data_IF_122354998834
#
_entry.id   IF_122354998834
#
_cell.length_a   1.000
_cell.length_b   1.000
_cell.length_c   1.000
_cell.angle_alpha   90.00
_cell.angle_beta   90.00
_cell.angle_gamma   90.00
#
_symmetry.space_group_name_H-M   'P 1'
#
loop_
_entity.id
_entity.type
_entity.pdbx_description
1 polymer ?
#
# COMPACT_ATOMS: atom_id res chain seq x y z
N UNK A 1 10.29 73.94 -16.20
CA UNK A 1 10.22 73.38 -14.95
C UNK A 1 9.78 72.43 -15.21
N UNK A 2 10.90 70.94 -15.93
CA UNK A 2 10.50 69.76 -15.68
C UNK A 2 10.86 68.73 -15.09
N UNK A 3 10.01 67.72 -13.81
CA UNK A 3 10.47 67.73 -12.31
C UNK A 3 11.01 65.94 -13.62
N UNK A 4 12.27 65.75 -12.98
CA UNK A 4 12.91 64.26 -13.11
C UNK A 4 11.98 63.18 -12.56
N UNK A 5 11.83 62.13 -13.13
CA UNK A 5 11.08 60.90 -12.54
C UNK A 5 12.28 60.24 -12.34
N UNK A 6 12.18 59.73 -10.92
CA UNK A 6 13.05 58.48 -10.44
C UNK A 6 12.76 57.41 -11.09
N UNK A 7 13.66 56.51 -12.07
CA UNK A 7 13.37 55.01 -12.16
C UNK A 7 12.71 54.40 -10.91
N UNK A 8 11.70 53.34 -11.56
CA UNK A 8 11.33 52.53 -10.56
C UNK A 8 12.58 51.21 -10.15
N UNK A 9 13.08 50.46 -8.93
CA UNK A 9 13.37 49.28 -9.08
C UNK A 9 13.00 48.01 -9.88
N UNK A 10 13.53 47.16 -10.37
CA UNK A 10 12.74 46.13 -10.97
C UNK A 10 12.94 45.00 -9.84
N UNK A 11 11.65 44.00 -10.08
CA UNK A 11 11.49 43.58 -8.70
C UNK A 11 12.28 42.01 -9.12
N UNK A 12 12.73 41.92 -7.77
CA UNK A 12 14.16 41.21 -7.69
C UNK A 12 13.10 39.61 -7.86
N UNK A 13 13.98 38.82 -8.38
CA UNK A 13 13.70 37.07 -9.27
C UNK A 13 13.67 36.77 -7.96
N UNK A 14 12.93 36.00 -7.36
CA UNK A 14 12.78 35.07 -5.85
C UNK A 14 13.24 34.42 -6.44
N UNK A 15 14.40 33.14 -5.73
CA UNK A 15 15.36 32.47 -6.00
C UNK A 15 14.14 31.16 -5.50
N UNK A 16 13.94 30.46 -6.40
CA UNK A 16 12.66 29.34 -6.50
C UNK A 16 14.00 28.72 -5.58
N UNK A 17 13.17 27.95 -4.14
CA UNK A 17 13.77 27.21 -3.32
C UNK A 17 13.27 25.86 -3.38
N UNK A 18 14.07 25.28 -4.63
CA UNK A 18 14.12 23.60 -5.00
C UNK A 18 13.86 23.05 -3.84
N UNK A 19 13.05 22.53 -2.86
CA UNK A 19 12.68 21.92 -1.46
C UNK A 19 13.44 20.49 -2.13
N UNK A 20 14.53 20.56 -1.61
CA UNK A 20 15.57 19.05 -2.02
C UNK A 20 14.68 17.85 -1.78
N UNK A 21 13.98 16.86 -2.30
CA UNK A 21 13.37 15.90 -2.00
C UNK A 21 14.09 14.85 -1.01
N UNK A 22 14.03 14.49 0.08
CA UNK A 22 14.42 14.08 0.81
C UNK A 22 14.98 12.42 0.92
N UNK A 23 16.13 12.01 0.33
CA UNK A 23 16.84 11.22 0.30
C UNK A 23 15.29 9.66 0.53
N UNK A 24 15.83 8.38 -0.04
CA UNK A 24 14.79 7.27 0.07
C UNK A 24 15.36 6.77 1.56
N UNK A 25 16.21 6.85 1.64
CA UNK A 25 17.12 6.24 3.21
C UNK A 25 16.48 7.40 4.26
N UNK A 26 16.44 8.53 4.26
CA UNK A 26 15.67 9.50 4.92
C UNK A 26 13.93 9.34 5.46
N UNK A 27 13.56 9.40 4.13
CA UNK A 27 12.41 8.95 4.32
C UNK A 27 11.88 7.56 4.91
N UNK A 28 13.01 6.32 4.53
CA UNK A 28 12.00 5.54 5.56
C UNK A 28 13.03 5.58 6.98
N UNK A 29 13.93 5.95 7.33
CA UNK A 29 14.37 6.34 9.07
C UNK A 29 13.20 7.35 9.49
N UNK A 30 12.46 7.97 8.43
CA UNK A 30 11.21 8.77 9.57
C UNK A 30 10.59 8.47 9.96
N UNK A 31 10.10 6.90 8.88
CA UNK A 31 9.07 6.64 9.41
C UNK A 31 8.50 4.88 8.86
N UNK A 32 9.71 4.31 9.77
CA UNK A 32 9.84 2.88 9.73
C UNK A 32 9.14 1.70 9.26
N UNK A 33 7.60 2.11 10.16
CA UNK A 33 6.27 1.22 9.51
C UNK A 33 5.67 1.31 8.21
N UNK A 34 5.81 2.85 8.14
CA UNK A 34 5.39 3.26 6.61
C UNK A 34 6.17 3.13 5.55
N UNK A 35 7.58 2.59 5.99
CA UNK A 35 8.28 2.14 5.03
C UNK A 35 8.34 0.33 4.82
N UNK A 36 8.43 -0.22 5.79
CA UNK A 36 7.70 -1.80 5.93
C UNK A 36 6.47 -2.03 5.04
N UNK A 37 5.67 -1.06 5.60
CA UNK A 37 4.03 -1.40 4.77
C UNK A 37 4.27 -1.54 3.01
N UNK A 38 4.75 -0.07 3.14
CA UNK A 38 5.49 0.30 1.32
C UNK A 38 5.99 -1.25 0.57
N UNK A 39 6.87 -1.60 1.17
CA UNK A 39 7.28 -2.55 0.77
C UNK A 39 6.89 -3.78 0.66
N UNK A 40 5.76 -4.05 1.48
CA UNK A 40 4.88 -4.88 1.35
C UNK A 40 3.92 -5.03 0.25
N UNK A 41 3.20 -3.70 0.19
CA UNK A 41 2.32 -3.02 -0.99
C UNK A 41 3.39 -3.10 -2.31
N UNK A 42 4.20 -2.47 -2.32
CA UNK A 42 4.95 -3.28 -3.58
C UNK A 42 4.81 -5.25 -4.05
N UNK A 43 5.70 -5.67 -2.74
CA UNK A 43 5.47 -7.09 -2.87
C UNK A 43 4.23 -8.33 -3.21
N UNK A 44 3.20 -7.29 -2.90
CA UNK A 44 1.82 -7.56 -3.06
C UNK A 44 1.55 -7.38 -4.39
N UNK A 45 1.65 -6.13 -5.01
CA UNK A 45 1.77 -5.61 -6.36
C UNK A 45 1.89 -6.75 -7.67
N UNK A 46 3.55 -6.91 -7.06
CA UNK A 46 4.25 -7.65 -8.02
C UNK A 46 3.72 -8.98 -7.95
N UNK A 47 3.48 -9.46 -7.11
CA UNK A 47 3.35 -10.89 -7.00
C UNK A 47 1.88 -11.03 -7.47
N UNK A 48 0.94 -10.29 -7.44
CA UNK A 48 -0.56 -10.35 -7.99
C UNK A 48 -0.59 -10.01 -9.51
N UNK A 49 0.45 -9.04 -10.46
CA UNK A 49 1.25 -8.92 -11.58
C UNK A 49 1.05 -10.25 -12.02
N UNK A 50 2.15 -10.83 -11.45
CA UNK A 50 2.74 -12.18 -12.07
C UNK A 50 1.44 -13.25 -11.90
N UNK A 51 0.38 -13.39 -10.73
CA UNK A 51 -0.68 -14.28 -10.43
C UNK A 51 -1.56 -13.96 -11.15
N UNK A 52 -1.83 -12.75 -12.27
CA UNK A 52 -2.93 -12.57 -13.23
C UNK A 52 -3.04 -13.53 -14.39
N UNK A 53 -1.66 -13.01 -14.94
CA UNK A 53 -1.48 -14.10 -16.45
C UNK A 53 -0.95 -15.49 -16.07
N UNK A 54 -0.19 -15.76 -14.79
CA UNK A 54 0.21 -17.10 -14.47
C UNK A 54 -0.38 -17.58 -13.52
N UNK A 55 -1.23 -17.60 -12.66
CA UNK A 55 -1.78 -18.23 -11.32
C UNK A 55 -2.38 -19.51 -11.56
N UNK A 56 -1.65 -20.23 -12.68
CA UNK A 56 -1.77 -21.89 -12.43
C UNK A 56 -0.54 -22.14 -12.28
N UNK A 57 0.77 -21.40 -12.70
CA UNK A 57 2.14 -21.74 -12.33
C UNK A 57 2.28 -21.89 -10.73
N UNK A 58 1.79 -20.81 -9.97
CA UNK A 58 1.65 -20.70 -8.37
C UNK A 58 0.89 -21.85 -7.61
N UNK A 59 -0.21 -22.60 -8.01
CA UNK A 59 -1.00 -23.05 -8.07
C UNK A 59 -0.23 -24.63 -7.24
N UNK A 60 1.10 -25.05 -7.83
CA UNK A 60 1.53 -25.99 -7.26
C UNK A 60 2.30 -25.80 -5.91
N UNK A 61 2.92 -24.57 -5.70
CA UNK A 61 3.75 -24.17 -4.48
C UNK A 61 2.95 -24.08 -3.54
N UNK A 62 1.40 -23.96 -3.68
CA UNK A 62 0.95 -23.97 -2.66
C UNK A 62 0.03 -24.99 -2.48
N UNK A 63 0.20 -26.08 -3.03
CA UNK A 63 -0.46 -27.16 -3.17
C UNK A 63 -1.32 -27.88 -3.41
N UNK A 64 -1.81 -26.76 -4.50
CA UNK A 64 -3.37 -26.89 -5.31
C UNK A 64 -3.95 -27.39 -6.32
N UNK A 65 -4.32 -28.06 -6.72
CA UNK A 65 -4.98 -28.76 -8.21
C UNK A 65 -4.61 -27.36 -8.87
N UNK A 66 -4.04 -27.58 -10.39
CA UNK A 66 -4.00 -26.17 -11.31
C UNK A 66 -5.63 -26.40 -12.15
N UNK A 67 -6.88 -27.01 -11.46
CA UNK A 67 -7.64 -26.74 -12.51
C UNK A 67 -8.40 -25.18 -13.14
N UNK A 68 -9.31 -25.69 -14.64
CA UNK A 68 -9.57 -24.11 -14.81
C UNK A 68 -10.01 -23.16 -13.88
N UNK A 69 -10.66 -23.52 -13.37
CA UNK A 69 -11.64 -22.79 -12.28
C UNK A 69 -10.33 -21.84 -10.74
N UNK A 70 -9.75 -23.27 -10.19
CA UNK A 70 -8.30 -22.28 -9.85
C UNK A 70 -7.54 -21.55 -10.12
N UNK A 71 -7.07 -21.82 -11.84
CA UNK A 71 -6.54 -20.92 -12.24
C UNK A 71 -7.16 -19.41 -12.32
N UNK A 72 -8.22 -19.05 -12.77
CA UNK A 72 -9.37 -18.00 -13.02
C UNK A 72 -9.30 -17.42 -11.20
N UNK A 73 -9.97 -18.08 -10.28
CA UNK A 73 -9.97 -17.81 -9.00
C UNK A 73 -8.30 -17.18 -8.62
N UNK A 74 -7.47 -17.79 -9.19
CA UNK A 74 -6.31 -17.09 -8.54
C UNK A 74 -5.37 -15.83 -9.19
N UNK A 75 -5.84 -16.21 -10.85
CA UNK A 75 -5.90 -14.56 -11.87
C UNK A 75 -6.70 -13.22 -10.92
N UNK A 76 -7.85 -13.57 -10.50
CA UNK A 76 -8.75 -12.77 -10.25
C UNK A 76 -8.57 -12.23 -8.60
N UNK A 77 -7.63 -13.31 -7.74
CA UNK A 77 -7.40 -12.64 -6.92
C UNK A 77 -6.03 -11.64 -6.76
N UNK A 78 -4.70 -12.28 -7.77
CA UNK A 78 -3.42 -11.80 -8.13
C UNK A 78 -4.43 -10.14 -8.45
N UNK A 79 -5.48 -9.63 -9.48
CA UNK A 79 -6.44 -8.86 -9.70
C UNK A 79 -6.51 -7.56 -8.54
N UNK A 80 -7.12 -8.40 -7.52
CA UNK A 80 -7.33 -7.81 -6.25
C UNK A 80 -5.57 -7.16 -5.52
N UNK A 81 -5.15 -8.00 -5.53
CA UNK A 81 -4.09 -7.36 -5.04
C UNK A 81 -2.93 -6.47 -5.83
N UNK A 82 -2.98 -6.26 -7.26
CA UNK A 82 -2.37 -5.64 -8.16
C UNK A 82 -3.83 -4.44 -7.39
N UNK A 83 -4.69 -4.01 -8.14
CA UNK A 83 -5.29 -2.53 -7.29
C UNK A 83 -5.32 -2.48 -5.81
N UNK A 84 -5.51 -3.55 -4.88
CA UNK A 84 -5.51 -2.92 -3.56
C UNK A 84 -4.42 -2.24 -2.94
N UNK A 85 -3.22 -3.33 -3.48
CA UNK A 85 -1.85 -3.20 -3.77
C UNK A 85 -1.47 -1.40 -3.98
N UNK A 86 -1.76 -1.36 -4.97
CA UNK A 86 -1.41 -0.19 -6.15
C UNK A 86 -2.04 1.22 -5.05
N UNK A 87 -3.05 0.54 -4.89
CA UNK A 87 -3.58 1.76 -3.98
C UNK A 87 -3.51 2.26 -2.38
N UNK A 88 -2.90 1.05 -2.27
CA UNK A 88 -2.42 1.40 -0.64
C UNK A 88 -0.58 1.86 -0.98
N UNK A 89 0.32 1.56 -1.37
CA UNK A 89 1.69 1.78 -2.19
C UNK A 89 1.12 3.61 -2.60
N UNK A 90 0.29 3.57 -3.55
CA UNK A 90 0.36 5.04 -3.84
C UNK A 90 -0.29 5.72 -2.52
N UNK A 91 -0.85 5.67 -1.72
CA UNK A 91 -1.59 6.44 -0.19
C UNK A 91 -0.46 6.60 0.32
N UNK A 92 0.65 5.83 0.43
CA UNK A 92 1.67 5.56 1.66
C UNK A 92 2.90 6.03 1.07
N UNK A 93 3.16 6.97 -0.36
CA UNK A 93 3.99 7.32 -0.57
C UNK A 93 3.56 8.61 -1.10
N UNK A 94 1.78 9.02 -0.32
CA UNK A 94 1.87 10.77 -0.65
C UNK A 94 2.10 11.11 0.76
N UNK A 95 2.04 12.28 0.76
CA UNK A 95 2.48 13.50 1.96
C UNK A 95 1.71 12.82 3.11
N UNK A 96 0.25 13.23 2.76
CA UNK A 96 -0.83 12.95 3.64
C UNK A 96 -1.78 11.07 3.21
N UNK A 97 -0.98 10.69 3.99
CA UNK A 97 -1.99 9.09 3.30
C UNK A 97 -3.48 8.77 4.23
N UNK A 98 -4.07 8.54 2.90
CA UNK A 98 -5.48 8.60 3.51
C UNK A 98 -5.57 7.64 4.83
N UNK A 99 -6.21 7.48 5.81
CA UNK A 99 -6.37 6.70 6.53
C UNK A 99 -7.86 5.38 6.44
N UNK A 100 -8.48 5.88 5.40
CA UNK A 100 -9.72 5.34 4.81
C UNK A 100 -9.25 3.79 4.07
N UNK A 101 -8.21 4.14 3.15
CA UNK A 101 -7.61 3.13 2.58
C UNK A 101 -6.58 2.31 3.50
N UNK A 102 -5.93 2.71 4.42
CA UNK A 102 -5.26 2.09 4.58
C UNK A 102 -6.03 0.63 6.19
N UNK A 103 -7.66 1.58 6.46
CA UNK A 103 -8.30 0.92 6.78
C UNK A 103 -9.11 -0.53 6.19
N UNK A 104 -9.44 0.07 4.60
CA UNK A 104 -9.54 -1.07 3.54
C UNK A 104 -8.59 -1.82 3.43
N UNK A 105 -7.67 -2.17 3.35
CA UNK A 105 -6.60 -2.40 3.34
C UNK A 105 -6.48 -3.53 4.07
N UNK A 106 -5.95 -3.27 5.48
CA UNK A 106 -6.11 -3.62 6.61
C UNK A 106 -7.12 -5.07 6.76
N UNK A 107 -9.01 -4.49 6.54
CA UNK A 107 -9.24 -5.46 6.56
C UNK A 107 -9.47 -6.00 5.31
N UNK A 108 -9.14 -6.18 4.02
CA UNK A 108 -8.89 -7.04 3.34
C UNK A 108 -7.49 -8.36 2.97
N UNK A 109 -6.70 -7.65 3.66
CA UNK A 109 -5.91 -8.54 4.46
C UNK A 109 -6.36 -10.06 5.11
N UNK A 110 -6.77 -9.28 6.44
CA UNK A 110 -7.59 -10.06 7.70
C UNK A 110 -8.69 -11.06 6.74
N UNK A 111 -9.44 -10.26 6.33
CA UNK A 111 -10.30 -11.15 5.01
C UNK A 111 -9.96 -12.31 4.52
N UNK A 112 -8.64 -12.29 3.40
CA UNK A 112 -7.52 -13.03 3.05
C UNK A 112 -7.46 -14.16 3.71
N UNK A 113 -6.95 -13.57 5.10
CA UNK A 113 -6.60 -14.84 6.16
C UNK A 113 -7.88 -15.91 6.07
N UNK A 114 -9.29 -15.12 6.54
CA UNK A 114 -10.40 -15.80 6.57
C UNK A 114 -10.50 -16.18 5.85
N UNK A 115 -10.86 -16.29 4.08
CA UNK A 115 -10.62 -16.86 3.50
C UNK A 115 -10.07 -17.87 3.10
N UNK A 116 -9.22 -18.43 2.87
CA UNK A 116 -7.59 -19.22 3.37
C UNK A 116 -7.76 -20.02 4.04
N UNK A 117 -8.05 -19.74 5.33
CA UNK A 117 -7.78 -20.50 6.55
C UNK A 117 -9.47 -21.73 5.91
N UNK A 118 -10.63 -20.68 5.66
CA UNK A 118 -11.78 -21.54 5.41
C UNK A 118 -11.35 -22.49 4.46
N UNK A 119 -10.76 -22.20 3.07
CA UNK A 119 -10.49 -22.87 2.00
C UNK A 119 -9.41 -24.02 2.56
N UNK A 120 -8.62 -23.75 3.78
CA UNK A 120 -7.87 -25.49 4.05
C UNK A 120 -8.58 -25.93 4.68
N UNK A 121 -9.68 -25.57 5.43
CA UNK A 121 -10.25 -26.41 6.32
C UNK A 121 -11.35 -27.39 5.68
N UNK A 122 -11.65 -26.65 4.56
CA UNK A 122 -12.45 -27.48 3.13
C UNK A 122 -11.71 -27.82 2.22
N UNK A 123 -10.86 -28.28 2.90
CA UNK A 123 -9.68 -28.90 1.96
C UNK A 123 -9.78 -28.43 0.49
N UNK A 124 -9.96 -27.15 0.37
CA UNK A 124 -9.76 -26.26 -1.02
C UNK A 124 -8.01 -26.24 -1.62
N UNK A 125 -7.40 -25.83 -0.31
CA UNK A 125 -6.18 -25.41 -0.06
C UNK A 125 -5.15 -26.94 0.37
N UNK A 126 -3.95 -26.56 0.51
CA UNK A 126 -3.29 -27.14 1.03
C UNK A 126 -2.90 -26.38 2.84
N UNK A 127 -2.71 -26.76 3.81
CA UNK A 127 -2.32 -26.62 4.88
C UNK A 127 -0.83 -25.46 4.85
N UNK A 128 -0.09 -25.72 3.94
CA UNK A 128 1.16 -25.03 4.01
C UNK A 128 0.77 -23.65 3.33
N UNK A 129 -0.84 -23.08 2.86
CA UNK A 129 -1.31 -22.03 2.29
C UNK A 129 -1.78 -21.28 3.68
N UNK A 130 -1.78 -21.52 4.64
CA UNK A 130 -1.83 -20.93 6.09
C UNK A 130 -0.70 -20.03 6.58
N UNK A 131 0.82 -20.17 6.06
CA UNK A 131 2.00 -19.63 5.67
C UNK A 131 1.79 -18.03 5.44
N UNK A 132 0.93 -18.04 3.87
CA UNK A 132 0.60 -16.45 3.02
C UNK A 132 -0.21 -16.36 3.94
N UNK A 133 -1.51 -17.04 4.09
CA UNK A 133 -2.76 -16.67 5.55
C UNK A 133 -1.83 -15.43 6.23
N UNK A 134 -0.90 -16.11 6.64
CA UNK A 134 -0.53 -15.74 8.46
C UNK A 134 0.04 -14.51 8.14
N UNK A 135 0.78 -14.89 6.68
CA UNK A 135 1.45 -12.96 6.32
C UNK A 135 0.80 -12.33 6.16
N UNK A 136 -0.37 -12.51 5.75
CA UNK A 136 -1.68 -11.37 5.43
C UNK A 136 -2.07 -10.87 6.90
N UNK A 137 -2.37 -11.63 8.04
CA UNK A 137 -2.72 -11.57 8.96
C UNK A 137 -1.63 -10.37 9.75
N UNK A 138 -0.80 -10.80 10.09
CA UNK A 138 0.56 -9.83 10.16
C UNK A 138 0.56 -8.79 9.33
N UNK A 139 0.57 -8.50 8.61
CA UNK A 139 -0.11 -7.47 7.19
C UNK A 139 -0.70 -6.49 7.97
N UNK A 140 -1.96 -7.07 8.29
CA UNK A 140 -3.38 -6.44 8.80
C UNK A 140 -3.30 -5.77 10.27
N UNK A 141 -3.16 -6.74 11.07
CA UNK A 141 -2.13 -5.73 12.00
C UNK A 141 -1.47 -4.67 12.38
N UNK A 142 -0.36 -4.63 11.31
CA UNK A 142 0.86 -3.83 11.07
C UNK A 142 0.03 -2.58 10.52
N UNK A 143 -1.06 -2.65 9.72
CA UNK A 143 -2.00 -1.94 9.10
C UNK A 143 -3.17 -1.21 10.25
N UNK A 144 -3.69 -2.07 10.77
CA UNK A 144 -4.59 -1.56 12.11
C UNK A 144 -3.49 -0.90 12.97
N UNK A 145 -2.18 -0.83 12.99
CA UNK A 145 -1.53 -0.03 14.27
C UNK A 145 -1.15 1.38 13.23
N UNK A 146 -0.37 1.35 12.29
CA UNK A 146 -0.46 2.56 11.11
C UNK A 146 -2.04 3.70 11.09
N UNK A 147 -3.01 2.44 10.83
CA UNK A 147 -4.16 3.41 10.87
C UNK A 147 -4.56 4.13 12.17
N UNK A 148 -4.41 3.72 12.93
CA UNK A 148 -4.39 4.44 14.27
C UNK A 148 -3.77 5.55 14.43
N UNK A 149 -2.57 5.42 14.11
CA UNK A 149 -1.34 6.21 14.21
C UNK A 149 -2.34 7.71 13.47
N UNK A 150 -2.39 7.37 12.49
CA UNK A 150 -2.30 8.45 11.33
C UNK A 150 -3.90 9.17 11.24
N UNK A 151 -5.11 8.19 12.14
CA UNK A 151 -6.14 8.81 12.28
C UNK A 151 -6.76 9.30 13.66
N UNK A 152 -5.65 8.94 14.92
CA UNK A 152 -5.89 10.33 15.75
C UNK A 152 -5.41 11.67 15.63
N UNK A 153 -4.50 11.82 14.68
CA UNK A 153 -4.25 13.00 14.10
C UNK A 153 -5.53 14.26 13.39
N UNK A 154 -6.81 13.21 12.85
CA UNK A 154 -7.67 13.98 12.59
C UNK A 154 -8.72 14.65 13.77
N UNK A 155 -8.46 13.97 14.74
CA UNK A 155 -9.39 14.72 16.05
C UNK A 155 -9.12 15.92 16.85
N UNK A 156 -7.81 16.09 16.44
CA UNK A 156 -6.68 17.12 16.92
C UNK A 156 -6.91 18.71 16.45
N UNK A 157 -7.31 18.66 15.22
CA UNK A 157 -7.90 19.47 14.34
C UNK A 157 -8.92 20.37 14.10
N UNK A 158 -10.27 19.81 14.86
CA UNK A 158 -11.30 20.75 15.12
C UNK A 158 -12.05 21.70 15.85
N UNK A 159 -10.83 22.39 16.71
CA UNK A 159 -11.04 23.11 17.79
C UNK A 159 -9.83 24.65 17.49
N UNK A 160 -9.82 24.88 16.38
CA UNK A 160 -10.17 26.53 16.37
C UNK A 160 -10.70 27.69 15.27
#
# INVERSE_FOLDING_TARGET
MTAHQPAQPTPHSQPHHQARRPGLLAWATADPLRAILAAIAIITVLTGAVQVPFGGQILPLIGADPTPGMRQLFGTVGMFMVVVGGLLLHTLLNAAPSPEVVLWSGLQKAGAFGAVGIGVLNGVFSPIALLVAFFDLATAVLLFVYWRRISGGMTGGSAL
#
